data_IF_889902816374
#
_entry.id   IF_889902816374
#
_cell.length_a   1.000
_cell.length_b   1.000
_cell.length_c   1.000
_cell.angle_alpha   90.00
_cell.angle_beta   90.00
_cell.angle_gamma   90.00
#
_symmetry.space_group_name_H-M   'P 1'
#
loop_
_entity.id
_entity.type
_entity.pdbx_description
1 polymer ?
#
# COMPACT_ATOMS: atom_id res chain seq x y z
N UNK A 1 17.02 -41.64 -14.52
CA UNK A 1 18.68 -41.33 -14.22
C UNK A 1 18.27 -39.69 -14.78
N UNK A 2 17.90 -38.79 -13.70
CA UNK A 2 17.80 -37.88 -14.12
C UNK A 2 19.32 -36.92 -13.96
N UNK A 3 20.05 -36.45 -15.23
CA UNK A 3 21.21 -35.03 -15.38
C UNK A 3 20.55 -34.19 -14.58
N UNK A 4 20.68 -33.87 -13.51
CA UNK A 4 20.52 -32.54 -13.11
C UNK A 4 21.56 -31.28 -13.66
N UNK A 5 19.89 -30.73 -14.27
CA UNK A 5 20.66 -29.10 -14.63
C UNK A 5 20.98 -28.48 -13.32
N UNK A 6 21.75 -27.50 -13.77
CA UNK A 6 22.74 -26.78 -12.62
C UNK A 6 22.13 -25.43 -12.51
N UNK A 7 21.06 -25.12 -13.44
CA UNK A 7 20.04 -23.71 -12.88
C UNK A 7 18.46 -23.80 -14.05
N UNK A 8 17.96 -23.55 -13.04
CA UNK A 8 16.04 -23.92 -13.87
C UNK A 8 16.13 -22.65 -14.92
N UNK A 9 17.02 -21.45 -15.06
CA UNK A 9 16.67 -20.96 -15.86
C UNK A 9 17.02 -21.26 -17.48
N UNK A 10 16.52 -20.12 -18.51
CA UNK A 10 16.42 -20.52 -19.94
C UNK A 10 17.08 -18.64 -19.98
N UNK A 11 18.14 -19.62 -21.14
CA UNK A 11 18.91 -20.82 -21.95
C UNK A 11 19.63 -20.96 -21.14
N UNK A 12 19.63 -22.34 -21.30
CA UNK A 12 20.78 -23.64 -20.54
C UNK A 12 21.75 -23.70 -20.22
N UNK A 13 22.45 -22.68 -21.15
CA UNK A 13 24.15 -22.87 -21.75
C UNK A 13 24.67 -21.76 -20.99
N UNK A 14 24.09 -20.90 -20.03
CA UNK A 14 24.62 -20.33 -18.93
C UNK A 14 25.05 -20.82 -18.15
N UNK A 15 26.85 -20.76 -17.60
CA UNK A 15 27.62 -21.27 -16.87
C UNK A 15 27.22 -20.19 -15.27
N UNK A 16 26.29 -20.34 -14.59
CA UNK A 16 26.06 -19.22 -12.93
C UNK A 16 26.83 -20.66 -12.33
N UNK A 17 28.59 -19.63 -12.11
CA UNK A 17 29.47 -20.37 -10.58
C UNK A 17 28.77 -20.47 -9.32
N UNK A 18 28.25 -19.50 -9.53
CA UNK A 18 27.60 -19.06 -7.93
C UNK A 18 26.06 -19.23 -7.38
N UNK A 19 25.51 -19.98 -8.85
CA UNK A 19 24.06 -20.36 -8.25
C UNK A 19 23.90 -21.33 -7.10
N UNK A 20 23.34 -20.75 -6.01
CA UNK A 20 22.94 -21.38 -5.01
C UNK A 20 21.15 -21.54 -5.19
N UNK A 21 20.50 -22.95 -5.05
CA UNK A 21 19.26 -22.66 -4.84
C UNK A 21 18.24 -22.29 -3.65
N UNK A 22 17.56 -21.62 -3.49
CA UNK A 22 16.90 -21.34 -2.72
C UNK A 22 16.17 -21.95 -1.78
N UNK A 23 16.83 -22.51 -0.50
CA UNK A 23 16.74 -23.68 0.64
C UNK A 23 14.92 -23.71 1.12
N UNK A 24 14.21 -22.35 0.92
CA UNK A 24 13.12 -22.16 1.48
C UNK A 24 11.91 -22.87 0.71
N UNK A 25 10.91 -23.23 0.86
CA UNK A 25 9.86 -24.37 0.47
C UNK A 25 9.18 -22.72 -0.12
N UNK A 26 8.51 -23.16 -1.25
CA UNK A 26 7.82 -22.02 -2.31
C UNK A 26 6.47 -21.89 -1.70
N UNK A 27 5.90 -22.58 -1.07
CA UNK A 27 5.24 -22.26 0.14
C UNK A 27 5.22 -21.52 1.20
N UNK A 28 6.44 -21.39 1.73
CA UNK A 28 7.05 -20.86 3.01
C UNK A 28 6.98 -19.10 2.44
N UNK A 29 7.71 -19.47 0.82
CA UNK A 29 7.49 -17.75 0.49
C UNK A 29 6.24 -17.32 0.57
N UNK A 30 5.41 -17.82 -0.22
CA UNK A 30 3.90 -17.50 -0.33
C UNK A 30 3.39 -17.05 0.60
N UNK A 31 3.35 -17.88 1.54
CA UNK A 31 2.58 -18.00 3.17
C UNK A 31 3.02 -16.37 3.96
N UNK A 32 4.55 -16.07 4.02
CA UNK A 32 4.93 -15.24 4.84
C UNK A 32 4.84 -13.86 3.49
N UNK A 33 4.93 -13.77 2.46
CA UNK A 33 3.51 -13.08 1.56
C UNK A 33 2.44 -13.03 1.97
N UNK A 34 2.04 -13.30 1.30
CA UNK A 34 0.41 -13.56 1.79
C UNK A 34 0.28 -13.01 2.95
N UNK A 35 0.48 -13.70 3.90
CA UNK A 35 0.20 -12.99 5.34
C UNK A 35 0.55 -11.87 6.09
N UNK A 36 2.04 -11.14 5.55
CA UNK A 36 2.26 -9.48 5.54
C UNK A 36 1.19 -8.52 4.90
N UNK A 37 0.85 -9.27 3.31
CA UNK A 37 0.38 -8.14 2.77
C UNK A 37 -1.19 -8.35 3.79
N UNK A 38 -1.72 -9.53 3.81
CA UNK A 38 -3.03 -9.31 4.65
C UNK A 38 -2.90 -8.09 5.99
N UNK A 39 -2.11 -8.76 6.70
CA UNK A 39 -1.76 -7.68 7.97
C UNK A 39 -1.50 -6.47 7.47
N UNK A 40 -0.44 -5.96 6.30
CA UNK A 40 -0.55 -4.50 6.20
C UNK A 40 -2.43 -3.67 5.63
N UNK A 41 -2.69 -4.92 5.14
CA UNK A 41 -4.42 -3.94 4.19
C UNK A 41 -5.14 -4.19 5.67
N UNK A 42 -5.16 -5.15 6.34
CA UNK A 42 -6.04 -5.20 7.32
C UNK A 42 -5.94 -4.15 8.47
N UNK A 43 -4.14 -3.63 9.09
CA UNK A 43 -4.39 -2.51 9.44
C UNK A 43 -4.66 -1.13 8.93
N UNK A 44 -3.96 -1.09 7.67
CA UNK A 44 -4.49 0.52 7.06
C UNK A 44 -6.02 0.28 6.80
N UNK A 45 -6.94 -0.77 6.82
CA UNK A 45 -8.66 -0.78 6.86
C UNK A 45 -8.76 -0.22 8.35
N UNK A 46 -8.36 -1.09 9.34
CA UNK A 46 -8.92 -0.76 10.66
C UNK A 46 -8.54 1.04 11.58
N UNK A 47 -7.43 1.30 10.81
CA UNK A 47 -6.60 2.73 10.63
C UNK A 47 -7.01 3.43 10.65
N UNK A 48 -7.37 3.01 9.19
CA UNK A 48 -8.49 3.88 8.03
C UNK A 48 -9.95 4.29 8.80
N UNK A 49 -10.36 3.34 9.27
CA UNK A 49 -11.99 3.18 9.94
C UNK A 49 -11.54 4.38 11.21
N UNK A 50 -10.79 4.02 11.94
CA UNK A 50 -10.27 4.77 13.17
C UNK A 50 -10.11 6.33 12.87
N UNK A 51 -9.32 6.71 12.47
CA UNK A 51 -9.20 7.73 11.47
C UNK A 51 -10.48 8.80 11.13
N UNK A 52 -11.07 7.88 10.00
CA UNK A 52 -11.74 8.22 9.24
C UNK A 52 -12.91 8.46 10.92
N UNK A 53 -13.20 7.83 11.88
CA UNK A 53 -14.34 8.20 13.15
C UNK A 53 -13.90 9.01 13.56
N UNK A 54 -13.03 9.33 13.79
CA UNK A 54 -12.30 10.66 14.74
C UNK A 54 -12.26 12.03 14.12
N UNK A 55 -11.60 11.70 12.45
CA UNK A 55 -11.93 13.04 11.98
C UNK A 55 -13.66 13.36 11.83
N UNK A 56 -14.38 12.21 11.34
CA UNK A 56 -15.63 13.08 11.10
C UNK A 56 -16.60 13.21 12.87
N UNK A 57 -15.87 12.27 13.76
CA UNK A 57 -16.29 13.10 15.17
C UNK A 57 -15.86 14.82 15.78
N UNK A 58 -14.73 14.68 15.17
CA UNK A 58 -13.66 15.94 15.49
C UNK A 58 -14.63 16.90 13.83
N UNK A 59 -14.92 16.75 12.84
CA UNK A 59 -15.41 17.56 11.99
C UNK A 59 -16.96 18.03 12.01
N UNK A 60 -17.65 16.87 13.09
CA UNK A 60 -18.98 17.10 13.03
C UNK A 60 -18.73 18.21 14.30
N UNK A 61 -17.64 18.02 15.36
CA UNK A 61 -17.92 18.97 16.50
C UNK A 61 -17.20 19.86 16.37
N UNK A 62 -16.60 20.35 15.18
CA UNK A 62 -15.75 21.79 14.55
C UNK A 62 -16.99 22.64 13.35
N UNK A 63 -18.14 21.54 12.79
CA UNK A 63 -19.14 21.72 12.43
C UNK A 63 -20.14 22.53 13.37
N UNK A 64 -20.69 22.04 14.05
CA UNK A 64 -21.31 21.83 15.27
C UNK A 64 -21.12 23.17 16.40
N UNK A 65 -19.51 23.69 16.45
CA UNK A 65 -19.09 24.87 16.97
C UNK A 65 -19.04 25.40 15.77
N UNK A 66 -19.74 25.92 14.72
CA UNK A 66 -19.34 26.73 13.57
C UNK A 66 -18.18 27.62 13.14
N UNK A 67 -16.93 26.88 13.60
CA UNK A 67 -15.84 27.32 13.72
C UNK A 67 -14.75 27.22 11.87
N UNK A 68 -15.68 26.10 11.65
CA UNK A 68 -15.18 25.50 10.18
C UNK A 68 -15.36 26.78 8.58
N UNK A 69 -17.18 28.02 8.96
CA UNK A 69 -17.93 28.27 7.66
C UNK A 69 -16.65 28.69 7.21
N UNK A 70 -15.84 29.76 7.86
CA UNK A 70 -14.18 30.55 7.08
C UNK A 70 -13.64 30.21 6.17
N UNK A 71 -13.28 28.67 7.09
CA UNK A 71 -11.72 27.92 5.97
C UNK A 71 -12.70 27.65 5.03
N UNK A 72 -13.44 26.25 5.16
CA UNK A 72 -13.39 26.04 3.76
C UNK A 72 -13.74 26.92 2.98
N UNK A 73 -14.92 27.71 2.73
CA UNK A 73 -14.78 28.86 1.79
C UNK A 73 -13.58 29.93 1.01
N UNK A 74 -12.32 29.87 1.83
CA UNK A 74 -11.24 30.25 1.52
C UNK A 74 -10.47 29.39 0.69
N UNK A 75 -10.09 27.92 0.57
CA UNK A 75 -9.65 27.23 -0.05
C UNK A 75 -10.64 26.96 -0.79
N UNK A 76 -11.85 26.66 -1.08
CA UNK A 76 -12.29 26.31 -2.43
C UNK A 76 -12.60 27.44 -3.45
N UNK A 77 -12.16 28.95 -3.10
CA UNK A 77 -12.41 30.20 -3.83
C UNK A 77 -10.51 29.89 -4.36
N UNK A 78 -9.58 29.50 -3.33
CA UNK A 78 -8.60 28.94 -4.01
C UNK A 78 -8.62 28.09 -5.24
N UNK A 79 -8.79 27.25 -5.43
CA UNK A 79 -9.33 26.26 -6.38
C UNK A 79 -9.81 26.45 -7.23
N UNK A 80 -11.00 27.12 -6.90
CA UNK A 80 -11.47 27.71 -8.17
C UNK A 80 -10.74 28.82 -8.87
N UNK A 81 -10.27 29.52 -8.33
CA UNK A 81 -9.14 30.82 -8.72
C UNK A 81 -7.85 30.12 -10.02
N UNK A 82 -7.82 29.26 -9.26
CA UNK A 82 -6.56 28.39 -9.77
C UNK A 82 -7.13 27.51 -11.25
N UNK A 83 -8.00 27.21 -11.12
CA UNK A 83 -8.47 26.08 -11.98
C UNK A 83 -9.26 27.04 -13.44
N UNK A 84 -9.04 28.25 -13.05
CA UNK A 84 -9.52 29.50 -14.20
C UNK A 84 -8.42 30.17 -15.04
N UNK A 85 -7.04 29.58 -14.62
CA UNK A 85 -6.14 30.46 -15.44
C UNK A 85 -5.75 29.42 -16.83
N UNK A 86 -7.09 29.46 -17.21
CA UNK A 86 -6.77 28.56 -18.95
C UNK A 86 -7.20 29.55 -20.05
#
# INVERSE_FOLDING_TARGET
MAGGQPHPYVPRDMELKEYVPGKLSQSTILSVYGLSSLLVISLVWLFSGFLLLTFVHFFSLVIHDGRMGSIGSSALLLVYNLGKVD
#
